data_IF_526189572435
#
_entry.id   IF_526189572435
#
_cell.length_a   1.000
_cell.length_b   1.000
_cell.length_c   1.000
_cell.angle_alpha   90.00
_cell.angle_beta   90.00
_cell.angle_gamma   90.00
#
_symmetry.space_group_name_H-M   'P 1'
#
loop_
_entity.id
_entity.type
_entity.pdbx_description
1 polymer ?
#
# COMPACT_ATOMS: atom_id res chain seq x y z
N UNK A 1 1.70 -21.14 29.76
CA UNK A 1 1.54 -19.63 30.16
C UNK A 1 2.09 -18.80 29.64
N UNK A 2 1.74 -18.27 28.46
CA UNK A 2 2.69 -17.60 28.01
C UNK A 2 2.02 -16.28 28.23
N UNK A 3 3.14 -14.94 28.96
CA UNK A 3 3.10 -13.74 29.26
C UNK A 3 3.78 -12.77 27.87
N UNK A 4 3.20 -13.22 26.79
CA UNK A 4 3.18 -11.97 25.37
C UNK A 4 3.16 -10.51 26.59
N UNK A 5 4.34 -10.03 26.75
CA UNK A 5 4.32 -8.64 26.30
C UNK A 5 4.37 -7.95 25.30
N UNK A 6 3.22 -7.45 24.68
CA UNK A 6 2.81 -6.91 23.66
C UNK A 6 3.04 -5.84 23.33
N UNK A 7 3.79 -4.92 24.27
CA UNK A 7 4.62 -4.07 23.86
C UNK A 7 6.48 -4.29 24.03
N UNK A 8 7.04 -2.87 23.31
CA UNK A 8 8.47 -2.93 23.62
C UNK A 8 9.07 -1.69 23.49
N UNK A 9 10.11 -1.46 24.38
CA UNK A 9 10.94 -0.25 24.47
C UNK A 9 11.37 -0.38 23.32
N UNK A 10 11.33 0.92 22.60
CA UNK A 10 12.22 1.11 21.32
C UNK A 10 13.14 2.08 22.13
N UNK A 11 13.18 3.09 22.69
CA UNK A 11 14.03 4.29 23.33
C UNK A 11 14.21 4.37 24.37
N UNK A 12 14.42 5.00 25.60
CA UNK A 12 14.78 5.13 26.92
C UNK A 12 15.91 5.67 27.45
N UNK A 13 15.92 7.09 26.83
CA UNK A 13 16.73 8.13 27.35
C UNK A 13 16.45 9.12 28.39
N UNK A 14 17.27 9.57 28.97
CA UNK A 14 16.72 10.58 29.94
C UNK A 14 15.69 11.83 29.25
N UNK A 15 15.43 11.97 28.26
CA UNK A 15 14.35 12.58 27.73
C UNK A 15 13.29 12.45 27.65
N UNK A 16 13.44 11.09 26.20
CA UNK A 16 12.47 10.41 25.75
C UNK A 16 12.63 9.31 25.53
N UNK A 17 10.78 8.27 26.03
CA UNK A 17 10.63 7.20 26.07
C UNK A 17 9.90 7.32 25.06
N UNK A 18 10.16 5.87 24.51
CA UNK A 18 9.54 5.27 22.85
C UNK A 18 9.53 4.14 23.11
N UNK A 19 7.80 3.65 23.21
CA UNK A 19 7.30 2.40 23.71
C UNK A 19 6.41 1.83 22.29
N UNK A 20 6.31 1.32 21.98
CA UNK A 20 5.67 0.09 20.78
C UNK A 20 4.75 -0.88 21.10
N UNK A 21 3.46 -0.51 20.53
CA UNK A 21 2.56 -1.37 20.99
C UNK A 21 2.07 -1.81 19.61
N UNK A 22 1.70 -3.09 19.61
CA UNK A 22 1.28 -4.06 18.70
C UNK A 22 -0.21 -4.48 18.72
N UNK A 23 -1.12 -3.59 18.70
CA UNK A 23 -2.77 -3.39 18.98
C UNK A 23 -3.24 -4.62 17.53
N UNK A 24 -4.36 -5.47 17.94
CA UNK A 24 -4.94 -6.42 17.51
C UNK A 24 -6.29 -5.81 17.54
N UNK A 25 -6.90 -7.04 16.43
CA UNK A 25 -8.42 -6.34 16.14
C UNK A 25 -9.71 -6.31 17.58
N UNK A 26 -8.91 -7.42 18.74
CA UNK A 26 -9.51 -7.63 19.72
C UNK A 26 -9.56 -6.19 20.83
N UNK A 27 -8.39 -5.76 20.24
CA UNK A 27 -8.08 -4.33 20.95
C UNK A 27 -8.89 -2.76 20.55
N UNK A 28 -10.17 -3.08 19.74
CA UNK A 28 -10.49 -1.98 19.08
C UNK A 28 -11.86 -1.61 20.31
N UNK A 29 -12.02 0.00 20.14
CA UNK A 29 -12.55 0.80 20.60
C UNK A 29 -11.94 1.22 22.48
N UNK A 30 -10.84 0.27 22.34
CA UNK A 30 -10.56 -0.03 24.20
C UNK A 30 -9.74 1.59 24.56
N UNK A 31 -9.79 2.33 25.43
CA UNK A 31 -8.93 2.53 26.07
C UNK A 31 -7.75 2.75 26.57
N UNK A 32 -6.82 3.07 26.06
CA UNK A 32 -5.32 2.72 26.78
C UNK A 32 -4.57 3.91 27.70
N UNK A 33 -3.32 3.33 28.71
CA UNK A 33 -2.75 4.60 29.11
C UNK A 33 -1.15 3.80 28.88
N UNK A 34 -0.46 4.69 28.80
CA UNK A 34 0.62 5.18 29.29
C UNK A 34 1.10 5.28 30.22
N UNK A 35 1.85 4.76 30.88
CA UNK A 35 2.55 5.49 32.17
C UNK A 35 4.16 5.29 32.08
N UNK A 36 4.42 6.47 32.56
CA UNK A 36 6.05 6.46 32.71
C UNK A 36 6.44 7.09 34.02
N UNK A 37 7.32 5.84 34.77
CA UNK A 37 7.83 6.73 36.18
C UNK A 37 8.87 7.56 35.90
N UNK A 38 9.24 8.50 36.19
CA UNK A 38 10.10 9.48 36.19
C UNK A 38 11.07 9.09 37.84
N UNK A 39 12.45 9.06 37.68
CA UNK A 39 12.94 8.73 38.89
C UNK A 39 13.37 10.10 39.72
N UNK A 40 12.90 11.37 39.33
CA UNK A 40 12.59 12.87 40.05
C UNK A 40 11.34 12.67 40.60
N UNK A 41 10.61 12.33 41.70
CA UNK A 41 9.63 12.56 42.60
C UNK A 41 8.52 13.72 41.91
N UNK A 42 8.22 13.52 40.83
CA UNK A 42 7.09 14.27 39.77
C UNK A 42 6.29 13.60 39.17
N UNK A 43 5.07 13.31 39.75
CA UNK A 43 4.28 12.88 38.87
C UNK A 43 4.30 11.88 37.59
N UNK A 44 4.01 10.86 37.69
CA UNK A 44 4.15 9.87 36.29
C UNK A 44 3.71 10.37 34.96
N UNK A 45 4.35 10.59 33.93
CA UNK A 45 3.72 11.04 32.99
C UNK A 45 2.63 10.09 32.11
N UNK A 46 1.61 10.61 32.02
CA UNK A 46 0.44 9.35 31.66
C UNK A 46 0.11 10.26 30.23
N UNK A 47 -0.02 9.09 28.89
CA UNK A 47 -0.69 9.35 28.16
C UNK A 47 -1.67 8.75 27.73
N UNK A 48 -3.06 9.33 27.55
CA UNK A 48 -4.14 8.34 27.25
C UNK A 48 -4.40 8.28 25.82
N UNK A 49 -4.69 7.44 25.17
CA UNK A 49 -5.11 7.15 24.12
C UNK A 49 -6.26 6.06 23.63
N UNK A 50 -7.23 5.95 22.93
CA UNK A 50 -8.59 5.32 22.30
C UNK A 50 -8.20 4.40 21.21
N UNK A 51 -7.62 3.06 21.14
CA UNK A 51 -7.42 2.35 20.09
C UNK A 51 -8.77 2.58 18.66
N UNK A 52 -9.04 2.57 17.50
CA UNK A 52 -10.32 2.70 16.86
C UNK A 52 -9.35 2.05 15.18
N UNK A 53 -10.00 1.12 14.72
CA UNK A 53 -9.55 0.82 13.83
C UNK A 53 -10.96 0.29 12.54
N UNK A 54 -10.44 0.54 11.57
CA UNK A 54 -11.42 0.96 10.62
C UNK A 54 -11.26 -0.47 10.06
N UNK A 55 -12.29 -1.56 10.57
CA UNK A 55 -12.27 -2.94 9.79
C UNK A 55 -13.19 -2.23 8.20
N UNK A 56 -12.35 -2.40 7.40
CA UNK A 56 -13.34 -3.29 6.25
C UNK A 56 -13.60 -4.33 6.01
N UNK A 57 -15.05 -4.47 6.29
CA UNK A 57 -15.85 -5.90 6.29
C UNK A 57 -15.63 -6.15 4.92
N UNK A 58 -15.73 -7.05 4.03
CA UNK A 58 -16.63 -7.11 2.59
C UNK A 58 -17.88 -7.38 3.25
N UNK A 59 -18.94 -6.47 2.77
CA UNK A 59 -20.11 -6.80 3.46
C UNK A 59 -20.38 -7.32 1.28
N UNK A 60 -20.73 -8.82 1.91
CA UNK A 60 -21.62 -9.19 1.09
C UNK A 60 -23.02 -8.70 1.08
N UNK A 61 -23.79 -8.23 0.32
CA UNK A 61 -24.82 -8.69 -0.13
C UNK A 61 -25.05 -6.31 -0.26
N UNK A 62 -25.51 -6.43 -1.57
CA UNK A 62 -25.52 -5.15 -2.46
C UNK A 62 -26.78 -4.44 -1.68
N UNK A 63 -26.25 -3.36 -1.72
CA UNK A 63 -27.40 -1.95 -1.78
C UNK A 63 -26.69 -0.67 -2.52
N UNK A 64 -27.59 -1.00 -3.57
CA UNK A 64 -27.51 0.85 -4.29
C UNK A 64 -28.34 1.56 -3.59
N UNK A 65 -26.94 2.04 -3.35
CA UNK A 65 -26.74 3.99 -3.19
C UNK A 65 -25.33 4.75 -2.84
N UNK A 66 -25.03 5.71 -4.23
CA UNK A 66 -23.06 5.51 -4.26
C UNK A 66 -23.36 6.89 -3.44
N UNK A 67 -22.88 6.21 -2.23
CA UNK A 67 -22.09 7.20 -1.30
C UNK A 67 -20.54 7.52 -1.77
N UNK A 68 -21.13 9.18 -2.16
CA UNK A 68 -19.55 10.06 -2.43
C UNK A 68 -18.33 9.73 -2.26
N UNK A 69 -18.02 8.69 -3.65
CA UNK A 69 -16.57 8.16 -4.44
C UNK A 69 -15.49 9.13 -4.22
N UNK A 70 -14.85 9.32 -3.02
CA UNK A 70 -13.53 9.41 -3.02
C UNK A 70 -12.72 8.96 -4.10
N UNK A 71 -11.93 10.65 -4.59
CA UNK A 71 -11.60 9.90 -5.55
C UNK A 71 -10.04 9.56 -5.62
N UNK A 72 -10.34 8.02 -5.22
CA UNK A 72 -9.20 6.91 -5.39
C UNK A 72 -7.99 7.44 -6.64
N UNK A 73 -7.08 8.15 -6.85
CA UNK A 73 -6.41 8.12 -7.75
C UNK A 73 -6.04 6.53 -8.20
N UNK A 74 -6.43 5.72 -8.95
CA UNK A 74 -6.27 4.66 -9.11
C UNK A 74 -4.89 4.93 -10.00
N UNK A 75 -3.83 4.43 -10.16
CA UNK A 75 -2.22 4.63 -11.14
C UNK A 75 -2.89 3.74 -12.39
N UNK A 76 -4.07 4.59 -12.72
CA UNK A 76 -4.36 4.32 -14.19
C UNK A 76 -2.68 4.45 -15.10
N UNK A 77 -2.25 5.87 -15.05
CA UNK A 77 -1.13 5.58 -15.57
C UNK A 77 -0.27 4.43 -15.57
N UNK A 78 0.26 3.52 -14.19
CA UNK A 78 1.03 2.49 -14.36
C UNK A 78 0.39 1.37 -15.45
N UNK A 79 -0.82 1.11 -15.33
CA UNK A 79 -1.83 0.04 -16.07
C UNK A 79 -2.09 0.93 -17.69
N UNK A 80 -1.99 1.50 -17.89
CA UNK A 80 -2.02 2.01 -19.07
C UNK A 80 -0.24 2.64 -19.94
N UNK A 81 0.54 2.50 -18.70
CA UNK A 81 2.19 2.71 -19.38
C UNK A 81 1.91 0.90 -19.64
N UNK A 82 1.77 -0.01 -18.93
CA UNK A 82 2.38 -1.31 -18.76
C UNK A 82 1.25 -2.27 -20.23
N UNK A 83 0.28 -1.36 -20.99
CA UNK A 83 -0.37 -2.07 -21.71
C UNK A 83 0.35 -1.54 -23.05
N UNK A 84 0.59 -0.06 -23.14
CA UNK A 84 1.03 1.02 -24.36
C UNK A 84 2.38 0.66 -24.47
N UNK A 85 3.27 -0.04 -23.96
CA UNK A 85 4.46 -0.09 -24.53
C UNK A 85 4.57 -1.35 -24.96
N UNK A 86 4.21 -2.43 -25.01
CA UNK A 86 4.02 -3.61 -25.57
C UNK A 86 3.36 -3.96 -26.79
N UNK A 87 2.06 -2.76 -26.53
CA UNK A 87 1.25 -2.84 -28.13
C UNK A 87 2.12 -2.00 -29.05
N UNK A 88 2.77 -0.89 -28.60
CA UNK A 88 3.91 -0.02 -29.08
C UNK A 88 5.02 -0.59 -30.09
N UNK A 89 5.70 -1.48 -29.50
CA UNK A 89 6.43 -2.67 -29.91
C UNK A 89 6.43 -3.33 -30.67
N UNK A 90 5.16 -4.13 -30.09
CA UNK A 90 4.35 -4.92 -31.30
C UNK A 90 4.16 -4.42 -32.91
N UNK A 91 3.67 -3.18 -32.67
CA UNK A 91 3.02 -2.29 -33.84
C UNK A 91 4.55 -2.30 -34.60
N UNK A 92 5.53 -1.64 -34.18
CA UNK A 92 6.54 -1.15 -35.25
C UNK A 92 7.26 -2.74 -35.09
N UNK A 93 7.45 -3.48 -34.81
CA UNK A 93 8.02 -4.47 -35.07
C UNK A 93 7.31 -5.61 -36.31
N UNK A 94 5.96 -5.58 -35.99
CA UNK A 94 4.74 -6.30 -37.42
C UNK A 94 5.10 -5.35 -38.79
N UNK A 95 5.03 -3.83 -38.17
CA UNK A 95 5.46 -3.14 -39.21
C UNK A 95 6.45 -3.26 -40.38
N UNK A 96 8.16 -3.34 -39.41
CA UNK A 96 9.00 -3.30 -39.75
C UNK A 96 9.45 -4.55 -40.71
N UNK A 97 8.60 -5.91 -40.09
CA UNK A 97 8.37 -7.06 -40.41
C UNK A 97 8.03 -7.04 -41.93
N UNK A 98 7.20 -6.61 -41.81
CA UNK A 98 6.09 -6.67 -43.28
C UNK A 98 6.77 -5.11 -44.19
N UNK A 99 7.26 -4.37 -44.25
CA UNK A 99 8.06 -3.12 -44.89
C UNK A 99 9.49 -4.50 -45.70
N UNK A 100 10.26 -4.93 -44.48
CA UNK A 100 11.31 -5.60 -44.82
C UNK A 100 10.69 -6.91 -46.25
N UNK A 101 10.03 -7.81 -45.99
CA UNK A 101 9.64 -8.75 -46.45
C UNK A 101 8.94 -8.13 -47.85
N UNK A 102 8.19 -7.27 -47.43
CA UNK A 102 7.67 -6.70 -49.19
C UNK A 102 9.02 -6.11 -50.35
N UNK A 103 10.52 -5.24 -49.44
CA UNK A 103 11.47 -4.92 -50.13
C UNK A 103 11.86 -5.93 -50.68
N UNK A 104 12.11 -6.82 -49.61
CA UNK A 104 12.18 -8.77 -50.19
C UNK A 104 11.78 -9.36 -50.99
N UNK A 105 10.72 -9.61 -51.44
CA UNK A 105 10.42 -9.99 -52.16
C UNK A 105 10.40 -8.78 -53.72
N UNK A 106 10.46 -7.72 -53.74
CA UNK A 106 10.86 -6.79 -55.02
C UNK A 106 12.29 -6.72 -55.38
N UNK A 107 13.18 -6.99 -54.53
CA UNK A 107 14.39 -7.41 -54.97
C UNK A 107 14.60 -8.95 -55.03
N UNK A 108 14.29 -9.58 -55.08
CA UNK A 108 14.04 -11.17 -55.63
C UNK A 108 13.04 -11.56 -56.85
N UNK A 109 12.31 -10.02 -57.02
CA UNK A 109 11.39 -9.93 -58.37
C UNK A 109 12.50 -9.19 -59.41
N UNK A 110 13.55 -8.56 -59.32
CA UNK A 110 13.99 -8.06 -59.97
C UNK A 110 15.29 -8.60 -59.75
N UNK A 111 15.48 -9.98 -59.80
CA UNK A 111 16.86 -10.55 -60.57
C UNK A 111 16.04 -11.58 -61.42
N UNK A 112 14.78 -12.08 -61.51
CA UNK A 112 14.54 -12.95 -62.70
C UNK A 112 14.35 -11.81 -64.46
#
# INVERSE_FOLDING_TARGET
SDFFCRYQLIENTRCNVTLLIKLQVKDNNRRWRCQVNTTQNSRAALADFRSSFLFQSPSTEQSLEPLATCPVELPVSRILLCVALPLMVSIVGIFTWKTDHKKAKMSAAVVE
#
